data_IF_408345765480
#
_entry.id   IF_408345765480
#
_cell.length_a   1.000
_cell.length_b   1.000
_cell.length_c   1.000
_cell.angle_alpha   90.00
_cell.angle_beta   90.00
_cell.angle_gamma   90.00
#
_symmetry.space_group_name_H-M   'P 1'
#
loop_
_entity.id
_entity.type
_entity.pdbx_description
1 polymer ?
#
# COMPACT_ATOMS: atom_id res chain seq x y z
N UNK A 1 -9.94 -23.58 -12.93
CA UNK A 1 -9.89 -21.77 -12.81
C UNK A 1 -9.42 -21.68 -13.67
N UNK A 2 -10.11 -21.70 -14.58
CA UNK A 2 -9.58 -20.78 -16.10
C UNK A 2 -9.12 -19.15 -15.83
N UNK A 3 -9.76 -18.70 -14.33
CA UNK A 3 -9.78 -17.31 -14.14
C UNK A 3 -8.60 -17.01 -13.37
N UNK A 4 -8.03 -18.04 -12.38
CA UNK A 4 -7.25 -17.41 -11.37
C UNK A 4 -5.70 -17.75 -12.88
N UNK A 5 -5.82 -18.07 -14.24
CA UNK A 5 -4.32 -18.23 -14.46
C UNK A 5 -4.79 -16.94 -15.47
N UNK A 6 -5.44 -16.17 -15.42
CA UNK A 6 -5.19 -14.83 -16.47
C UNK A 6 -5.16 -13.89 -15.29
N UNK A 7 -5.18 -14.06 -14.25
CA UNK A 7 -4.51 -12.86 -12.73
C UNK A 7 -3.14 -12.75 -13.84
N UNK A 8 -2.15 -11.86 -13.76
CA UNK A 8 -0.52 -11.44 -13.52
C UNK A 8 -0.08 -11.02 -12.69
N UNK A 9 1.02 -11.29 -12.50
CA UNK A 9 1.43 -10.64 -11.52
C UNK A 9 1.30 -9.40 -11.31
N UNK A 10 1.31 -8.46 -12.41
CA UNK A 10 1.11 -7.09 -12.50
C UNK A 10 0.08 -6.73 -12.04
N UNK A 11 -1.32 -7.40 -12.00
CA UNK A 11 -2.75 -7.08 -11.69
C UNK A 11 -2.21 -7.14 -10.11
N UNK A 12 -1.61 -8.54 -9.89
CA UNK A 12 -2.00 -8.48 -8.68
C UNK A 12 -0.54 -7.64 -7.69
N UNK A 13 -0.19 -7.28 -8.25
CA UNK A 13 0.67 -5.97 -7.42
C UNK A 13 -0.47 -5.00 -7.68
N UNK A 14 -1.06 -3.89 -8.77
CA UNK A 14 -1.73 -3.22 -8.89
C UNK A 14 -2.83 -3.25 -7.56
N UNK A 15 -3.63 -4.11 -7.49
CA UNK A 15 -4.33 -4.98 -6.20
C UNK A 15 -3.85 -4.71 -4.77
N UNK A 16 -2.69 -4.93 -4.38
CA UNK A 16 -1.35 -4.76 -3.75
C UNK A 16 -1.28 -3.24 -3.25
N UNK A 17 -1.07 -2.88 -4.20
CA UNK A 17 -0.67 -1.24 -4.79
C UNK A 17 -2.45 -0.56 -3.91
N UNK A 18 -3.48 -0.52 -4.27
CA UNK A 18 -4.66 -0.15 -4.15
C UNK A 18 -5.11 -0.45 -3.00
N UNK A 19 -4.63 -1.33 -2.27
CA UNK A 19 -5.11 -2.09 -0.86
C UNK A 19 -4.36 -1.39 -0.16
N UNK A 20 -2.93 -1.09 0.04
CA UNK A 20 -1.82 -0.09 0.90
C UNK A 20 -2.27 1.02 0.41
N UNK A 21 -2.25 1.57 -0.11
CA UNK A 21 -3.25 3.26 -0.24
C UNK A 21 -3.93 3.19 0.78
N UNK A 22 -5.52 2.12 0.46
CA UNK A 22 -6.17 2.52 1.32
C UNK A 22 -6.21 1.98 3.15
N UNK A 23 -5.22 1.26 3.02
CA UNK A 23 -4.83 1.10 4.48
C UNK A 23 -4.08 1.94 4.64
N UNK A 24 -2.93 3.08 3.81
CA UNK A 24 -2.51 3.72 4.72
C UNK A 24 -3.07 5.15 5.06
N UNK A 25 -4.48 5.18 4.01
CA UNK A 25 -5.31 6.61 4.46
C UNK A 25 -5.79 6.69 5.86
N UNK A 26 -6.39 5.16 5.66
CA UNK A 26 -7.09 4.71 7.35
C UNK A 26 -6.31 4.76 8.43
N UNK A 27 -5.12 3.83 8.41
CA UNK A 27 -4.19 4.75 9.19
C UNK A 27 -3.62 5.96 9.84
N UNK A 28 -3.94 6.63 8.87
CA UNK A 28 -3.79 8.40 8.73
C UNK A 28 -5.22 8.57 9.67
N UNK A 29 -6.11 8.67 9.15
CA UNK A 29 -7.11 9.17 9.98
C UNK A 29 -7.36 8.49 10.94
N UNK A 30 -7.30 7.23 11.29
CA UNK A 30 -7.01 7.16 12.93
C UNK A 30 -6.33 8.00 14.09
N UNK A 31 -4.67 7.81 13.41
CA UNK A 31 -3.48 8.97 13.59
C UNK A 31 -4.35 10.81 14.33
N UNK A 32 -4.19 10.69 13.11
CA UNK A 32 -5.34 12.06 13.07
C UNK A 32 -6.30 12.99 14.64
N UNK A 33 -6.84 11.34 14.75
CA UNK A 33 -8.19 11.40 15.26
C UNK A 33 -7.36 11.20 17.06
N UNK A 34 -6.77 10.44 16.99
CA UNK A 34 -5.79 10.35 17.90
C UNK A 34 -5.50 11.62 18.58
N UNK A 35 -4.66 12.28 18.02
CA UNK A 35 -4.07 13.55 17.97
C UNK A 35 -4.78 14.80 18.64
N UNK A 36 -5.82 14.53 17.80
CA UNK A 36 -7.28 15.96 18.32
C UNK A 36 -7.74 15.47 19.59
N UNK A 37 -7.79 13.88 19.81
CA UNK A 37 -8.41 13.65 21.05
C UNK A 37 -7.30 13.46 22.42
N UNK A 38 -6.43 13.34 22.20
CA UNK A 38 -4.73 12.89 23.29
C UNK A 38 -4.21 13.71 23.25
N UNK A 39 -3.93 14.76 22.11
CA UNK A 39 -2.95 15.76 21.83
C UNK A 39 -1.46 15.05 21.25
N UNK A 40 -1.54 13.72 21.41
CA UNK A 40 -0.24 13.27 20.68
C UNK A 40 -0.59 12.02 19.32
N UNK A 41 0.70 11.96 18.87
CA UNK A 41 0.87 10.83 17.95
C UNK A 41 0.50 9.35 18.26
N UNK A 42 -0.12 8.59 17.40
CA UNK A 42 -0.36 6.78 17.86
C UNK A 42 0.82 5.98 17.44
N UNK A 43 1.88 5.79 18.28
CA UNK A 43 2.67 4.63 18.15
C UNK A 43 2.76 3.69 17.41
N UNK A 44 1.48 2.90 17.61
CA UNK A 44 0.91 1.97 16.54
C UNK A 44 0.42 2.56 15.11
N UNK A 45 -0.27 3.36 15.45
CA UNK A 45 -0.13 3.78 13.74
C UNK A 45 0.87 4.24 13.31
N UNK A 46 1.42 4.34 13.70
CA UNK A 46 3.05 5.33 13.32
C UNK A 46 4.03 4.31 12.63
N UNK A 47 4.09 3.46 13.47
CA UNK A 47 4.77 2.15 12.96
C UNK A 47 4.11 1.34 11.97
N UNK A 48 2.99 1.07 11.87
CA UNK A 48 2.00 0.58 10.27
C UNK A 48 2.28 1.65 9.20
N UNK A 49 2.02 2.58 9.77
CA UNK A 49 2.28 3.57 8.61
C UNK A 49 3.72 3.16 7.78
N UNK A 50 4.71 2.91 8.48
CA UNK A 50 5.94 2.85 8.31
C UNK A 50 6.09 1.81 7.30
N UNK A 51 5.71 0.69 8.10
CA UNK A 51 5.75 -0.64 7.41
C UNK A 51 4.35 -0.81 6.00
N UNK A 52 3.39 0.25 5.64
CA UNK A 52 2.90 0.00 4.65
C UNK A 52 3.66 0.96 3.78
N UNK A 53 4.04 1.86 4.15
CA UNK A 53 5.00 2.72 3.43
C UNK A 53 6.14 2.39 2.29
N UNK A 54 6.95 1.19 3.00
CA UNK A 54 7.93 0.52 2.61
C UNK A 54 7.33 -0.32 1.40
N UNK A 55 6.64 -1.05 2.28
CA UNK A 55 6.13 -1.93 1.36
C UNK A 55 4.89 -1.47 -0.02
N UNK A 56 4.25 -0.25 0.52
CA UNK A 56 4.18 0.70 -0.82
C UNK A 56 5.36 0.78 -1.99
N UNK A 57 6.41 0.84 -1.08
CA UNK A 57 7.51 1.52 -2.49
C UNK A 57 7.61 0.00 -3.01
N UNK A 58 7.99 -0.56 -2.20
CA UNK A 58 8.49 -2.16 -2.90
C UNK A 58 7.16 -2.15 -4.11
N UNK A 59 6.39 -2.74 -4.05
CA UNK A 59 5.58 -2.80 -5.00
C UNK A 59 5.54 -1.82 -6.31
N UNK A 60 5.28 -0.40 -5.73
CA UNK A 60 5.38 0.51 -6.87
C UNK A 60 7.03 0.26 -7.55
N UNK A 61 7.50 -0.44 -6.51
CA UNK A 61 8.90 -0.12 -8.18
C UNK A 61 8.89 -1.55 -8.83
N UNK A 62 8.42 -2.77 -8.43
CA UNK A 62 7.99 -4.19 -8.82
C UNK A 62 7.12 -3.18 -10.27
N UNK A 63 6.08 -3.07 -9.86
CA UNK A 63 5.29 -2.56 -11.19
C UNK A 63 6.04 -1.33 -12.11
N UNK A 64 6.86 -0.63 -11.72
CA UNK A 64 7.28 0.04 -12.80
C UNK A 64 8.63 -0.72 -13.35
N UNK A 65 9.21 -2.05 -13.31
CA UNK A 65 10.20 -3.14 -13.64
C UNK A 65 9.34 -3.52 -14.39
N UNK A 66 7.87 -4.04 -14.33
CA UNK A 66 7.35 -4.55 -15.22
C UNK A 66 6.82 -4.02 -16.63
N UNK A 67 5.99 -2.80 -16.30
CA UNK A 67 5.71 -1.45 -17.18
C UNK A 67 7.23 -1.18 -17.91
N UNK A 68 8.09 -1.23 -17.18
CA UNK A 68 9.31 -1.07 -18.37
C UNK A 68 9.67 -2.10 -19.13
N UNK A 69 9.61 -2.80 -18.65
CA UNK A 69 9.81 -4.56 -19.91
C UNK A 69 8.83 -4.61 -20.93
N UNK A 70 7.50 -4.39 -20.62
CA UNK A 70 6.28 -4.59 -21.42
C UNK A 70 6.43 -3.46 -22.18
N UNK A 71 7.20 -2.03 -21.93
CA UNK A 71 6.93 -0.59 -22.81
C UNK A 71 7.78 -0.64 -23.90
N UNK A 72 8.26 -2.19 -24.83
CA UNK A 72 9.64 -2.33 -25.50
C UNK A 72 8.46 -3.09 -26.44
#
# INVERSE_FOLDING_TARGET
MKELKTITEYQLLKFAYCSLLERIAHEEEINERTKKELGRDNCTCQNRLKMYNEQLAEVRERILEIENNNAE
#
